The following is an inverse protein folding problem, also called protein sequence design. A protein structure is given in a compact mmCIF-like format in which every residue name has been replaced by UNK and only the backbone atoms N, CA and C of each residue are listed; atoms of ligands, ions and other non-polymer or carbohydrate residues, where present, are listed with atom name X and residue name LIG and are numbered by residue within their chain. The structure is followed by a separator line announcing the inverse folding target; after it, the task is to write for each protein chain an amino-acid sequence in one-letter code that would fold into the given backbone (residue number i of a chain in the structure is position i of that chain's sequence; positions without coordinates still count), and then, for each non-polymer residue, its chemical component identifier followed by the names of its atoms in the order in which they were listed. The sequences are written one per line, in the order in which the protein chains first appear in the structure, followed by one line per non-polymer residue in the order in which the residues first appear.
data_IF_118941847993
#
_entry.id   IF_118941847993
#
_cell.length_a   1.000
_cell.length_b   1.000
_cell.length_c   1.000
_cell.angle_alpha   90.00
_cell.angle_beta   90.00
_cell.angle_gamma   90.00
#
_symmetry.space_group_name_H-M   'P 1'
#
loop_
_entity.id
_entity.type
_entity.pdbx_description
1 polymer ?
#
# COMPACT_ATOMS: atom_id res chain seq x y z
N UNK A 1 12.50 -23.22 -12.27
CA UNK A 1 12.13 -22.12 -13.37
C UNK A 1 10.94 -21.48 -12.56
N UNK A 2 9.78 -22.31 -12.95
CA UNK A 2 8.63 -21.48 -11.91
C UNK A 2 8.13 -21.66 -10.54
N UNK A 3 9.40 -21.64 -9.91
CA UNK A 3 9.52 -22.04 -8.46
C UNK A 3 9.59 -20.29 -8.01
N UNK A 4 10.35 -19.44 -8.47
CA UNK A 4 10.50 -18.24 -8.01
C UNK A 4 9.02 -17.67 -8.14
N UNK A 5 8.20 -17.53 -9.18
CA UNK A 5 7.00 -17.12 -9.24
C UNK A 5 5.61 -17.48 -9.00
N UNK A 6 5.60 -18.74 -8.10
CA UNK A 6 4.76 -19.73 -7.98
C UNK A 6 5.43 -19.00 -5.96
N UNK A 7 6.72 -19.00 -5.87
CA UNK A 7 6.82 -18.50 -4.00
C UNK A 7 6.55 -16.99 -4.00
N UNK A 8 6.71 -16.25 -5.28
CA UNK A 8 6.03 -15.02 -4.96
C UNK A 8 4.65 -14.89 -4.89
N UNK A 9 3.93 -15.62 -5.70
CA UNK A 9 2.41 -15.66 -5.55
C UNK A 9 1.68 -16.37 -3.79
N UNK A 10 2.79 -17.34 -3.53
CA UNK A 10 2.64 -17.88 -2.48
C UNK A 10 2.78 -16.68 -1.23
N UNK A 11 3.83 -16.12 -1.17
CA UNK A 11 3.87 -14.97 -0.58
C UNK A 11 2.53 -14.13 -0.12
N UNK A 12 2.43 -13.41 -1.27
CA UNK A 12 1.70 -12.43 -1.52
C UNK A 12 0.00 -12.91 -0.88
N UNK A 13 -0.34 -14.18 -1.42
CA UNK A 13 -1.57 -14.23 -0.54
C UNK A 13 -1.66 -14.57 0.56
N UNK A 14 -0.41 -15.11 1.66
CA UNK A 14 0.25 -15.12 2.95
C UNK A 14 -0.37 -13.51 3.40
N UNK A 15 0.66 -12.60 2.89
CA UNK A 15 0.28 -11.02 3.34
C UNK A 15 -0.97 -11.16 3.14
N UNK A 16 -1.65 -11.31 2.27
CA UNK A 16 -3.12 -10.85 1.77
C UNK A 16 -4.42 -11.36 2.64
N UNK A 17 -3.98 -12.50 3.37
CA UNK A 17 -4.95 -13.56 4.05
C UNK A 17 -4.59 -12.61 5.78
N UNK A 18 -3.62 -12.48 6.09
CA UNK A 18 -2.95 -11.99 7.26
C UNK A 18 -3.27 -10.79 7.44
N UNK A 19 -3.46 -9.64 6.32
CA UNK A 19 -3.59 -8.49 6.21
C UNK A 19 -5.34 -7.97 6.64
N UNK A 20 -5.58 -9.09 5.52
CA UNK A 20 -7.45 -9.13 5.74
C UNK A 20 -7.77 -9.33 7.41
N UNK A 21 -6.74 -10.41 7.90
CA UNK A 21 -7.52 -10.77 9.34
C UNK A 21 -7.11 -9.48 10.17
N UNK A 22 -6.14 -8.98 9.92
CA UNK A 22 -6.03 -7.93 11.15
C UNK A 22 -6.58 -6.85 10.94
N UNK A 23 -6.95 -6.54 9.65
CA UNK A 23 -7.12 -4.76 9.87
C UNK A 23 -9.13 -4.69 9.41
N UNK A 24 -9.82 -6.17 9.78
CA UNK A 24 -11.30 -6.00 10.03
C UNK A 24 -11.97 -5.36 10.48
N UNK A 25 -11.32 -5.87 12.17
CA UNK A 25 -11.71 -5.27 12.98
C UNK A 25 -11.60 -3.24 12.90
N UNK A 26 -10.55 -2.72 11.84
CA UNK A 26 -11.25 -1.37 11.59
C UNK A 26 -12.03 -1.08 10.06
N UNK A 27 -12.55 -2.22 9.71
CA UNK A 27 -13.57 -2.15 8.14
C UNK A 27 -12.46 -1.70 7.40
N UNK A 28 -11.21 -2.15 7.68
CA UNK A 28 -10.57 -2.06 6.20
C UNK A 28 -9.74 -3.52 5.96
N UNK A 29 -9.01 -3.99 4.84
CA UNK A 29 -8.89 -5.05 4.45
C UNK A 29 -7.47 -4.81 3.41
N UNK A 30 -6.65 -5.86 3.24
CA UNK A 30 -5.17 -5.36 2.55
C UNK A 30 -5.36 -4.54 1.00
N UNK A 31 -6.60 -4.57 0.51
CA UNK A 31 -6.84 -3.59 -0.50
C UNK A 31 -7.04 -2.26 -0.28
N UNK A 32 -7.19 -1.96 0.49
CA UNK A 32 -7.28 -0.76 1.52
C UNK A 32 -6.41 -0.22 1.90
N UNK A 33 -5.72 -0.84 2.53
CA UNK A 33 -4.65 -0.61 3.47
C UNK A 33 -3.34 -0.05 2.69
N UNK A 34 -3.30 -0.80 1.67
CA UNK A 34 -2.36 -0.60 1.08
C UNK A 34 -2.17 0.70 0.24
N UNK A 35 -3.11 1.39 0.24
CA UNK A 35 -3.68 2.95 -0.41
C UNK A 35 -3.07 4.11 1.04
N UNK A 36 -3.91 3.64 1.88
CA UNK A 36 -3.55 4.69 2.71
C UNK A 36 -2.26 4.83 2.99
N UNK A 37 -1.29 3.62 3.54
CA UNK A 37 -0.19 3.83 3.82
C UNK A 37 0.76 4.32 3.29
N UNK A 38 0.24 4.46 1.30
CA UNK A 38 1.12 5.45 0.60
C UNK A 38 0.62 6.48 0.50
N UNK A 39 -0.43 6.77 0.74
CA UNK A 39 -1.05 8.33 0.93
C UNK A 39 -0.76 9.18 2.26
N UNK A 40 -0.12 8.35 3.24
CA UNK A 40 0.30 9.15 4.57
C UNK A 40 1.64 9.06 4.61
N UNK A 41 2.71 8.04 3.73
CA UNK A 41 3.72 8.90 3.42
C UNK A 41 4.34 9.82 2.48
N UNK A 42 3.35 9.81 1.53
CA UNK A 42 3.25 10.69 0.31
C UNK A 42 2.05 11.14 0.25
N UNK A 43 1.83 12.38 0.97
CA UNK A 43 0.36 12.90 0.85
C UNK A 43 0.62 13.99 -0.32
N UNK A 44 -0.22 14.04 -0.92
CA UNK A 44 -0.83 14.83 -2.07
C UNK A 44 -0.54 14.73 -3.54
N UNK A 45 -0.26 12.99 -3.31
CA UNK A 45 0.29 12.44 -5.05
C UNK A 45 -1.15 12.92 -5.49
N UNK A 46 -1.19 12.66 -7.05
CA UNK A 46 -2.85 12.61 -8.11
C UNK A 46 -3.10 11.12 -8.11
N UNK A 47 -4.66 11.27 -8.23
CA UNK A 47 -5.18 9.89 -8.36
C UNK A 47 -4.30 8.92 -9.64
N UNK A 48 -3.55 9.52 -10.32
CA UNK A 48 -3.22 8.43 -11.17
C UNK A 48 -1.52 7.88 -10.85
N UNK A 49 -0.81 9.17 -9.97
CA UNK A 49 0.43 8.70 -9.31
C UNK A 49 -0.11 7.48 -8.19
N UNK A 50 -1.20 7.58 -7.35
CA UNK A 50 -1.13 7.01 -6.39
C UNK A 50 -1.54 5.13 -7.08
N UNK A 51 -2.38 5.17 -7.99
CA UNK A 51 -2.62 4.08 -9.12
C UNK A 51 -1.60 2.77 -9.07
N UNK A 52 -0.43 4.22 -9.68
CA UNK A 52 0.89 3.26 -10.42
C UNK A 52 1.57 3.11 -8.99
N UNK A 53 1.83 4.12 -8.22
CA UNK A 53 2.54 3.54 -6.61
C UNK A 53 1.87 2.23 -5.90
N UNK A 54 1.13 2.27 -6.29
CA UNK A 54 0.32 0.65 -5.96
C UNK A 54 0.31 -0.26 -6.66
N UNK A 55 0.18 -0.05 -8.02
CA UNK A 55 0.92 -1.10 -8.92
C UNK A 55 -0.69 -1.18 -9.65
N UNK A 56 -1.94 -0.87 -9.64
CA UNK A 56 -3.11 -1.13 -9.67
C UNK A 56 -3.64 -0.28 -11.05
N UNK A 57 -4.70 -1.17 -11.73
CA UNK A 57 -5.09 -0.34 -12.80
C UNK A 57 -6.21 0.61 -12.55
N UNK A 58 -6.01 2.17 -13.38
CA UNK A 58 -6.53 3.36 -13.11
C UNK A 58 -7.81 3.62 -12.79
N UNK A 59 -8.87 2.35 -13.61
CA UNK A 59 -10.03 2.51 -13.08
C UNK A 59 -10.41 1.58 -11.77
N UNK A 60 -9.69 0.83 -11.46
CA UNK A 60 -9.84 -0.01 -10.22
C UNK A 60 -9.05 0.98 -8.77
N UNK A 61 -7.89 1.38 -8.89
CA UNK A 61 -7.36 2.35 -8.00
C UNK A 61 -8.76 3.48 -7.91
N UNK A 62 -8.98 4.53 -8.39
CA UNK A 62 -10.11 5.78 -8.79
C UNK A 62 -11.27 4.84 -8.05
N UNK A 63 -11.85 3.67 -8.57
CA UNK A 63 -12.88 3.11 -7.90
C UNK A 63 -12.88 2.82 -6.18
N UNK A 64 -11.32 2.45 -5.90
CA UNK A 64 -11.04 2.30 -4.53
C UNK A 64 -10.76 3.63 -3.73
N UNK A 65 -10.09 4.82 -4.57
CA UNK A 65 -9.76 5.84 -3.80
C UNK A 65 -11.15 6.61 -3.48
N UNK A 66 -12.14 6.40 -3.91
CA UNK A 66 -13.59 7.26 -3.97
C UNK A 66 -13.86 6.57 -2.92
N UNK A 67 -14.05 5.03 -2.54
CA UNK A 67 -14.29 4.50 -1.41
C UNK A 67 -13.59 4.97 -0.17
N UNK A 68 -12.75 5.02 -0.05
CA UNK A 68 -11.62 5.80 0.83
C UNK A 68 -12.00 7.01 1.45
N UNK A 69 -12.59 7.95 0.21
CA UNK A 69 -13.02 9.20 0.47
C UNK A 69 -14.43 8.76 1.32
N UNK A 70 -15.24 7.79 0.98
CA UNK A 70 -16.93 8.11 1.26
C UNK A 70 -16.31 7.31 2.60
N UNK A 71 -15.37 6.77 3.27
CA UNK A 71 -15.20 6.09 4.71
C UNK A 71 -14.62 7.11 5.61
N UNK A 72 -13.72 8.24 5.30
CA UNK A 72 -13.36 9.33 5.58
C UNK A 72 -12.28 9.12 6.03
N UNK A 73 -11.50 8.26 5.23
CA UNK A 73 -10.21 8.23 4.86
C UNK A 73 -9.30 9.11 4.19
N UNK A 74 -9.79 8.97 3.32
CA UNK A 74 -9.15 10.37 1.91
C UNK A 74 -10.06 11.71 2.09
N UNK A 75 -9.30 12.70 1.52
CA UNK A 75 -10.14 13.96 1.29
C UNK A 75 -9.59 14.49 -0.27
N UNK A 76 -10.37 14.80 -1.02
CA UNK A 76 -9.26 15.79 -2.48
C UNK A 76 -9.84 16.78 -2.74
N UNK A 77 -8.27 17.34 -2.78
CA UNK A 77 -8.58 18.92 -3.49
C UNK A 77 -7.85 18.67 -4.55
N UNK A 78 -8.43 19.99 -4.88
CA UNK A 78 -8.47 20.74 -6.45
C UNK A 78 -6.70 20.87 -6.57
N UNK A 79 -5.87 20.78 -7.62
CA UNK A 79 -4.79 21.09 -7.88
C UNK A 79 -4.40 22.72 -7.49
N UNK A 80 -3.57 23.50 -7.13
CA UNK A 80 -3.57 24.87 -6.59
C UNK A 80 -3.50 25.62 -8.64
N UNK A 81 -2.75 24.99 -9.50
CA UNK A 81 -2.68 25.33 -10.62
C UNK A 81 -3.21 24.76 -12.05
N UNK A 82 -3.50 23.25 -11.64
CA UNK A 82 -4.66 22.81 -12.18
C UNK A 82 -6.23 22.03 -11.71
N UNK A 83 -7.03 22.73 -12.18
CA UNK A 83 -8.09 22.46 -10.95
C UNK A 83 -8.47 21.31 -11.59
N UNK A 84 -8.43 20.77 -12.74
CA UNK A 84 -9.05 19.78 -13.45
C UNK A 84 -8.49 18.51 -12.38
N UNK A 85 -7.10 18.87 -12.07
CA UNK A 85 -6.68 17.78 -11.33
C UNK A 85 -6.82 17.28 -9.96
N UNK A 86 -7.27 16.17 -9.36
CA UNK A 86 -7.09 16.33 -7.47
C UNK A 86 -5.92 15.96 -7.13
N UNK A 87 -5.88 16.02 -6.05
CA UNK A 87 -5.01 15.48 -5.41
C UNK A 87 -5.38 14.70 -4.15
N UNK A 88 -4.81 13.95 -3.69
CA UNK A 88 -5.31 12.74 -2.50
C UNK A 88 -4.54 13.02 -1.01
N UNK A 89 -5.36 13.58 0.12
CA UNK A 89 -4.76 13.48 1.53
C UNK A 89 -4.89 12.65 2.29
N UNK A 90 -4.43 12.31 3.56
CA UNK A 90 -5.21 11.45 4.58
C UNK A 90 -5.99 12.39 5.39
N UNK A 91 -6.66 11.69 6.20
CA UNK A 91 -7.68 12.83 6.94
C UNK A 91 -6.84 12.84 8.46
N UNK A 92 -7.32 13.42 9.28
CA UNK A 92 -6.69 13.56 10.59
C UNK A 92 -7.43 11.80 11.55
N UNK A 93 -8.49 11.29 10.65
CA UNK A 93 -8.86 10.32 11.18
C UNK A 93 -7.93 9.41 11.02
N UNK A 94 -7.40 9.44 9.83
CA UNK A 94 -6.51 8.58 9.25
C UNK A 94 -5.17 8.92 9.92
N UNK A 95 -4.57 9.69 9.85
CA UNK A 95 -3.05 10.07 10.67
C UNK A 95 -3.34 10.11 11.97
N UNK A 96 -4.11 9.75 12.55
CA UNK A 96 -4.07 9.13 14.17
C UNK A 96 -4.09 7.43 13.96
N UNK A 97 -4.58 6.88 12.98
CA UNK A 97 -4.70 5.56 13.30
C UNK A 97 -2.98 5.02 12.34
N UNK A 98 -2.68 6.02 11.25
CA UNK A 98 -1.47 5.36 10.98
C UNK A 98 0.02 4.95 11.98
N UNK A 99 0.01 5.29 12.80
CA UNK A 99 1.61 4.70 13.77
C UNK A 99 1.09 3.51 13.32
N UNK A 100 -0.13 2.87 13.96
CA UNK A 100 -0.31 1.09 13.73
C UNK A 100 -0.64 0.78 12.76
N UNK A 101 -0.99 1.11 11.65
CA UNK A 101 -0.63 0.83 10.29
C UNK A 101 0.71 0.30 10.20
N UNK A 102 1.50 1.52 10.29
CA UNK A 102 2.93 1.47 9.77
C UNK A 102 3.62 0.28 10.50
N UNK A 103 3.13 0.37 11.51
CA UNK A 103 3.83 -0.64 12.94
C UNK A 103 3.24 -2.38 12.46
N UNK A 104 2.60 -2.15 12.29
CA UNK A 104 1.96 -3.42 11.21
C UNK A 104 2.74 -3.83 10.08
N UNK A 105 2.88 -3.19 9.01
CA UNK A 105 3.95 -3.29 8.00
C UNK A 105 5.53 -3.59 8.39
N UNK A 106 5.67 -3.18 9.38
CA UNK A 106 7.09 -3.20 9.76
C UNK A 106 7.05 -4.57 10.54
N UNK A 107 6.28 -5.14 11.48
CA UNK A 107 6.26 -6.62 11.64
C UNK A 107 6.15 -7.43 10.87
N UNK A 108 5.09 -7.42 9.43
CA UNK A 108 4.98 -8.06 8.34
C UNK A 108 6.49 -8.57 7.91
N UNK A 109 7.00 -6.82 7.60
CA UNK A 109 8.23 -7.47 6.88
C UNK A 109 9.77 -8.28 8.02
N UNK A 110 9.85 -7.88 8.88
CA UNK A 110 10.25 -8.40 9.95
C UNK A 110 10.54 -9.87 10.25
N UNK A 111 9.29 -9.91 9.95
CA UNK A 111 8.87 -11.40 10.01
C UNK A 111 9.21 -12.81 9.01
N UNK A 112 8.82 -11.74 7.68
CA UNK A 112 9.18 -12.14 6.41
C UNK A 112 10.35 -12.30 5.89
N UNK A 113 11.58 -11.69 6.56
CA UNK A 113 13.09 -11.39 6.19
C UNK A 113 13.71 -12.23 7.47
N UNK A 114 12.88 -12.65 8.66
CA UNK A 114 13.51 -12.85 9.65
C UNK A 114 14.63 -13.64 9.67
N UNK A 115 14.72 -14.85 8.80
CA UNK A 115 15.38 -16.05 8.75
C UNK A 115 16.73 -15.31 7.26
N UNK A 116 16.72 -14.00 7.18
CA UNK A 116 17.83 -13.76 6.47
C UNK A 116 19.21 -12.59 7.04
N UNK A 117 20.44 -12.85 6.82
CA UNK A 117 21.15 -11.97 7.66
C UNK A 117 20.91 -10.94 6.59
N UNK A 118 21.14 -9.21 7.35
CA UNK A 118 21.66 -7.81 6.40
C UNK A 118 22.05 -7.96 5.46
N UNK A 119 22.89 -8.75 4.96
CA UNK A 119 23.64 -8.64 3.50
C UNK A 119 22.83 -8.95 2.81
N UNK A 120 22.08 -10.66 3.09
CA UNK A 120 21.33 -11.11 2.48
C UNK A 120 19.47 -10.62 2.16
N UNK A 121 19.24 -9.50 3.13
CA UNK A 121 18.25 -8.75 3.16
C UNK A 121 18.68 -7.44 1.22
N UNK A 122 19.52 -7.41 1.79
CA UNK A 122 20.48 -6.07 0.90
C UNK A 122 20.44 -6.93 -0.67
N UNK A 123 21.22 -7.98 -0.83
CA UNK A 123 21.21 -8.91 -2.05
C UNK A 123 19.69 -8.94 -2.14
N UNK A 124 18.66 -9.68 -1.68
CA UNK A 124 17.36 -9.60 -1.90
C UNK A 124 16.38 -8.57 -2.93
N UNK A 125 16.81 -7.56 -2.31
CA UNK A 125 16.37 -6.19 -2.25
C UNK A 125 16.67 -5.55 -3.66
N UNK A 126 18.44 -5.81 -4.07
CA UNK A 126 18.76 -5.76 -5.30
C UNK A 126 18.09 -6.26 -6.33
N UNK A 127 17.80 -7.56 -5.62
CA UNK A 127 17.59 -8.71 -6.92
C UNK A 127 16.46 -8.56 -7.47
N UNK A 128 15.51 -8.44 -6.40
CA UNK A 128 13.82 -7.98 -6.40
C UNK A 128 13.87 -6.78 -7.91
N UNK A 129 14.71 -5.11 -7.37
CA UNK A 129 14.58 -4.64 -8.47
C UNK A 129 14.70 -5.13 -9.52
N UNK A 130 15.74 -5.80 -9.84
CA UNK A 130 16.00 -6.36 -11.12
C UNK A 130 15.00 -7.49 -12.25
N UNK A 131 13.86 -7.33 -11.20
CA UNK A 131 12.90 -8.19 -11.87
C UNK A 131 11.75 -7.43 -12.84
N UNK A 132 11.13 -8.17 -14.05
CA UNK A 132 10.73 -6.85 -14.88
C UNK A 132 8.83 -7.22 -13.94
N UNK A 133 8.58 -5.88 -13.98
CA UNK A 133 7.07 -6.09 -13.37
C UNK A 133 6.13 -4.59 -13.36
#
# INVERSE_FOLDING_TARGET
MFKIIRTIGDITRTIQIDSNNHFKEFGLNNNLYIYIVRICEQPGMFLGELADNVQIDRTTAFRTIKKLVKLGYFELKKDSINQKIKRVYPTKKTMDIYPQLHEYEQQQSDLLLSNLSTDEVSQLEKLMSKLNY
#
